data_IF_532294317196
#
_entry.id   IF_532294317196
#
_cell.length_a   1.000
_cell.length_b   1.000
_cell.length_c   1.000
_cell.angle_alpha   90.00
_cell.angle_beta   90.00
_cell.angle_gamma   90.00
#
_symmetry.space_group_name_H-M   'P 1'
#
loop_
_entity.id
_entity.type
_entity.pdbx_description
1 polymer ?
#
# COMPACT_ATOMS: atom_id res chain seq x y z
N UNK A 1 8.60 -13.69 9.12
CA UNK A 1 8.40 -12.65 8.47
C UNK A 1 6.52 -11.66 8.51
N UNK A 2 6.56 -10.42 9.94
CA UNK A 2 5.49 -10.09 9.84
C UNK A 2 5.83 -8.58 9.85
N UNK A 3 4.39 -8.27 9.61
CA UNK A 3 4.40 -6.51 9.77
C UNK A 3 4.57 -6.30 10.80
N UNK A 4 5.02 -5.04 11.40
CA UNK A 4 5.61 -4.47 12.88
C UNK A 4 4.23 -4.04 13.37
N UNK A 5 4.26 -4.87 14.99
CA UNK A 5 2.85 -4.63 15.51
C UNK A 5 3.72 -3.81 16.93
N UNK A 6 3.00 -2.95 17.67
CA UNK A 6 3.69 -2.42 19.11
C UNK A 6 2.33 -2.52 19.80
N UNK A 7 2.16 -1.79 20.84
CA UNK A 7 1.20 -1.27 21.53
C UNK A 7 0.60 -0.12 20.66
N UNK A 8 1.08 1.01 20.51
CA UNK A 8 0.77 1.80 19.47
C UNK A 8 0.71 1.93 18.01
N UNK A 9 1.25 1.36 17.31
CA UNK A 9 1.09 0.56 15.79
C UNK A 9 0.86 -0.42 15.67
N UNK A 10 -0.14 -0.56 14.28
CA UNK A 10 -0.26 -2.06 13.79
C UNK A 10 -0.62 -1.85 11.80
N UNK A 11 1.12 -1.74 11.53
CA UNK A 11 1.32 -1.93 9.89
C UNK A 11 0.55 -2.79 9.46
N UNK A 12 -0.75 -3.87 9.77
CA UNK A 12 -1.63 -4.20 8.52
C UNK A 12 -2.48 -3.29 8.66
N UNK A 13 -2.78 -2.38 8.99
CA UNK A 13 -3.45 -1.64 8.88
C UNK A 13 -3.08 -0.05 8.29
N UNK A 14 -1.93 -0.20 8.06
CA UNK A 14 -1.71 0.93 7.17
C UNK A 14 -1.16 0.47 5.74
N UNK A 15 -2.38 0.97 4.68
CA UNK A 15 -2.09 0.33 3.72
C UNK A 15 -0.96 0.44 2.86
N UNK A 16 0.08 1.21 3.53
CA UNK A 16 1.86 1.71 2.63
C UNK A 16 2.26 0.62 2.81
N UNK A 17 2.69 0.13 4.05
CA UNK A 17 3.07 -1.17 4.48
C UNK A 17 3.29 -2.12 4.34
N UNK A 18 1.42 -2.93 4.51
CA UNK A 18 0.92 -3.83 3.93
C UNK A 18 1.43 -4.01 2.45
N UNK A 19 0.59 -2.97 1.68
CA UNK A 19 1.04 -3.55 0.02
C UNK A 19 2.53 -3.42 -0.06
N UNK A 20 3.09 -2.82 0.51
CA UNK A 20 4.81 -3.30 0.45
C UNK A 20 5.29 -4.05 0.76
N UNK A 21 4.78 -4.74 1.92
CA UNK A 21 5.09 -6.35 2.18
C UNK A 21 4.01 -6.84 1.31
N UNK A 22 2.87 -6.75 1.03
CA UNK A 22 2.20 -8.19 0.21
C UNK A 22 3.33 -7.82 -1.29
N UNK A 23 3.50 -6.99 -1.56
CA UNK A 23 4.70 -6.73 -2.95
C UNK A 23 5.96 -7.69 -2.97
N UNK A 24 6.33 -7.44 -1.97
CA UNK A 24 7.60 -8.01 -1.57
C UNK A 24 7.73 -9.63 -1.66
N UNK A 25 6.36 -9.87 -1.05
CA UNK A 25 5.97 -11.39 -1.16
C UNK A 25 5.56 -12.08 -2.17
N UNK A 26 5.21 -11.62 -2.90
CA UNK A 26 4.58 -11.86 -4.62
C UNK A 26 6.21 -11.94 -5.39
N UNK A 27 6.48 -11.04 -5.17
CA UNK A 27 8.25 -11.05 -5.50
C UNK A 27 9.20 -12.14 -5.35
N UNK A 28 9.21 -12.52 -3.77
CA UNK A 28 9.69 -13.71 -3.27
C UNK A 28 9.13 -15.13 -4.04
N UNK A 29 7.72 -15.51 -4.22
CA UNK A 29 7.27 -16.34 -4.41
C UNK A 29 7.28 -16.17 -6.09
N UNK A 30 7.25 -15.76 -6.66
CA UNK A 30 7.71 -15.32 -8.53
C UNK A 30 8.70 -15.48 -8.78
N UNK A 31 10.04 -15.07 -7.85
CA UNK A 31 11.38 -15.69 -8.00
C UNK A 31 11.58 -17.58 -7.57
N UNK A 32 10.50 -17.81 -6.52
CA UNK A 32 10.41 -19.55 -6.31
C UNK A 32 9.84 -19.90 -7.24
N UNK A 33 8.94 -19.69 -8.16
CA UNK A 33 8.25 -20.61 -9.03
C UNK A 33 8.89 -20.10 -10.59
N UNK A 34 9.81 -19.74 -10.53
CA UNK A 34 10.83 -19.20 -11.45
C UNK A 34 9.78 -18.36 -13.27
N UNK A 35 9.46 -17.36 -12.06
CA UNK A 35 8.00 -16.42 -12.79
C UNK A 35 7.05 -17.03 -13.48
N UNK A 36 6.42 -18.00 -13.07
CA UNK A 36 5.44 -18.53 -12.89
C UNK A 36 4.16 -17.97 -12.38
N UNK A 37 3.52 -17.28 -12.77
CA UNK A 37 2.61 -16.22 -12.27
C UNK A 37 1.11 -17.13 -11.94
N UNK A 38 0.65 -17.92 -12.29
CA UNK A 38 -0.41 -18.94 -11.90
C UNK A 38 0.23 -19.46 -10.44
N UNK A 39 1.44 -20.46 -10.81
CA UNK A 39 1.86 -21.46 -8.92
C UNK A 39 2.11 -20.05 -8.00
N UNK A 40 3.02 -18.98 -8.59
CA UNK A 40 3.09 -17.43 -7.57
C UNK A 40 1.52 -17.00 -6.59
N UNK A 41 0.62 -17.16 -7.87
CA UNK A 41 -0.46 -16.59 -7.23
C UNK A 41 -1.30 -18.08 -6.04
N UNK A 42 -1.51 -19.10 -6.68
CA UNK A 42 -1.90 -20.45 -5.94
C UNK A 42 -0.77 -20.61 -4.59
N UNK A 43 0.89 -20.26 -4.50
CA UNK A 43 1.36 -19.77 -3.12
C UNK A 43 0.82 -18.95 -2.41
N UNK A 44 0.62 -18.03 -2.85
CA UNK A 44 0.10 -16.57 -1.93
C UNK A 44 -1.10 -16.88 -1.31
N UNK A 45 -2.17 -17.80 -1.78
CA UNK A 45 -3.55 -17.74 -1.10
C UNK A 45 -3.50 -19.44 -0.13
N UNK A 46 -2.21 -20.14 -0.49
CA UNK A 46 -2.38 -21.78 -0.24
C UNK A 46 -1.03 -22.26 0.61
N UNK A 47 -0.02 -20.92 0.44
CA UNK A 47 1.33 -21.31 0.82
C UNK A 47 2.04 -21.77 0.19
N UNK A 48 3.46 -21.44 0.09
CA UNK A 48 4.38 -22.04 -0.69
C UNK A 48 5.21 -23.55 -0.45
N UNK A 49 4.69 -24.03 0.60
CA UNK A 49 5.05 -25.59 0.90
C UNK A 49 4.09 -25.96 0.23
N UNK A 50 2.26 -26.00 -0.02
CA UNK A 50 1.85 -26.68 -0.36
C UNK A 50 1.99 -27.23 -2.16
N UNK A 51 2.22 -26.06 -2.60
CA UNK A 51 2.45 -25.74 -3.53
C UNK A 51 3.57 -26.72 -4.02
N UNK A 52 4.56 -26.18 -3.90
CA UNK A 52 5.75 -26.93 -3.78
C UNK A 52 5.46 -28.78 -3.69
N UNK A 53 4.81 -28.56 -2.27
CA UNK A 53 4.46 -30.72 -2.26
C UNK A 53 3.90 -31.06 -3.40
N UNK A 54 3.05 -30.44 -4.41
CA UNK A 54 1.83 -30.64 -5.28
C UNK A 54 2.81 -30.86 -6.89
N UNK A 55 3.76 -29.67 -6.67
CA UNK A 55 5.17 -29.49 -7.81
C UNK A 55 5.64 -31.05 -7.58
N UNK A 56 6.13 -31.38 -6.63
CA UNK A 56 7.21 -32.53 -6.03
C UNK A 56 6.34 -33.71 -6.56
N UNK A 57 5.15 -33.95 -5.98
CA UNK A 57 4.66 -35.12 -6.26
C UNK A 57 3.96 -35.26 -8.04
N UNK A 58 3.76 -34.05 -8.71
CA UNK A 58 3.27 -34.44 -10.03
C UNK A 58 4.98 -34.77 -10.98
N UNK A 59 6.07 -33.78 -10.21
CA UNK A 59 7.33 -34.44 -11.47
C UNK A 59 7.46 -35.67 -10.79
N UNK A 60 7.59 -36.26 -9.54
CA UNK A 60 7.79 -37.58 -8.98
C UNK A 60 7.07 -38.63 -9.84
N UNK A 61 6.30 -38.40 -10.58
CA UNK A 61 5.53 -39.28 -11.21
C UNK A 61 4.87 -39.16 -12.66
N UNK A 62 6.05 -38.03 -13.43
CA UNK A 62 6.85 -37.72 -14.88
C UNK A 62 5.49 -36.77 -14.86
N UNK A 63 4.03 -36.05 -14.05
CA UNK A 63 3.32 -35.56 -14.68
C UNK A 63 3.54 -33.70 -14.83
N UNK A 64 2.92 -32.82 -15.41
CA UNK A 64 2.93 -31.86 -15.85
C UNK A 64 2.96 -31.23 -14.32
N UNK A 65 4.17 -29.88 -14.01
CA UNK A 65 3.97 -29.14 -13.15
C UNK A 65 3.14 -28.04 -12.86
N UNK A 66 2.59 -27.40 -14.23
CA UNK A 66 1.72 -26.29 -14.28
C UNK A 66 0.45 -26.48 -13.51
N UNK A 67 0.28 -24.87 -12.73
CA UNK A 67 -0.63 -24.88 -12.20
C UNK A 67 -2.64 -25.49 -11.96
N UNK A 68 -2.77 -25.93 -13.54
CA UNK A 68 -3.92 -27.07 -13.43
C UNK A 68 -3.89 -28.13 -13.20
N UNK A 69 -2.83 -28.64 -13.50
CA UNK A 69 -2.50 -29.90 -13.10
C UNK A 69 -1.96 -31.00 -12.04
N UNK A 70 -1.72 -29.00 -11.13
CA UNK A 70 -1.90 -29.84 -9.42
C UNK A 70 -3.05 -29.84 -8.71
N UNK A 71 -2.35 -31.07 -7.90
CA UNK A 71 -3.35 -31.25 -6.61
C UNK A 71 -3.90 -30.20 -6.03
N UNK A 72 -4.00 -28.89 -5.76
CA UNK A 72 -3.96 -28.43 -5.10
C UNK A 72 -6.26 -27.76 -4.43
N UNK A 73 -6.08 -27.27 -3.10
CA UNK A 73 -7.28 -27.18 -2.36
C UNK A 73 -8.37 -26.37 -3.53
N UNK A 74 -9.64 -26.77 -3.32
CA UNK A 74 -10.67 -26.04 -4.41
C UNK A 74 -10.70 -24.55 -3.94
N UNK A 75 -10.66 -23.89 -2.99
CA UNK A 75 -10.49 -22.34 -2.79
C UNK A 75 -9.17 -21.70 -3.75
N UNK A 76 -8.05 -22.33 -3.69
CA UNK A 76 -7.08 -22.21 -4.50
C UNK A 76 -7.17 -22.06 -5.69
N UNK A 77 -7.89 -23.80 -6.49
CA UNK A 77 -8.17 -23.63 -7.73
C UNK A 77 -9.47 -22.76 -8.46
N UNK A 78 -10.03 -21.63 -7.86
CA UNK A 78 -11.00 -20.95 -8.14
C UNK A 78 -10.20 -19.70 -7.64
N UNK A 79 -9.44 -19.76 -6.44
CA UNK A 79 -8.72 -18.18 -6.20
C UNK A 79 -8.13 -17.62 -7.65
N UNK A 80 -7.18 -18.22 -8.00
CA UNK A 80 -6.49 -18.00 -9.62
C UNK A 80 -7.36 -17.62 -10.32
N UNK A 81 -8.23 -18.39 -10.62
CA UNK A 81 -9.03 -17.43 -11.81
C UNK A 81 -9.80 -16.44 -12.05
N UNK A 82 -10.07 -16.19 -10.72
CA UNK A 82 -10.74 -15.30 -10.15
C UNK A 82 -9.88 -14.04 -10.07
N UNK A 83 -8.93 -13.66 -9.68
CA UNK A 83 -7.29 -13.15 -10.29
C UNK A 83 -7.10 -12.67 -11.72
N UNK A 84 -6.98 -13.65 -12.36
CA UNK A 84 -7.26 -13.95 -13.97
C UNK A 84 -8.42 -12.79 -14.55
N UNK A 85 -9.49 -13.18 -13.77
CA UNK A 85 -10.41 -12.48 -14.49
C UNK A 85 -10.80 -11.32 -13.91
N UNK A 86 -10.07 -10.34 -12.69
CA UNK A 86 -9.70 -9.70 -12.51
C UNK A 86 -8.65 -8.48 -12.75
N UNK A 87 -8.07 -9.25 -13.19
CA UNK A 87 -7.16 -8.86 -14.26
C UNK A 87 -7.22 -8.61 -15.58
N UNK A 88 -7.89 -9.22 -16.29
CA UNK A 88 -8.62 -8.84 -17.71
C UNK A 88 -9.31 -7.76 -17.78
N UNK A 89 -10.55 -7.90 -16.62
CA UNK A 89 -11.55 -6.69 -16.34
C UNK A 89 -10.69 -5.59 -16.34
N UNK A 90 -9.65 -5.48 -15.53
CA UNK A 90 -9.11 -4.02 -15.00
C UNK A 90 -8.33 -3.35 -16.56
N UNK A 91 -7.44 -4.73 -17.35
CA UNK A 91 -7.05 -4.12 -18.65
C UNK A 91 -7.84 -3.70 -20.09
N UNK A 92 -9.19 -4.33 -19.70
CA UNK A 92 -10.23 -4.44 -20.73
C UNK A 92 -11.48 -3.70 -20.33
N UNK A 93 -11.32 -3.03 -18.77
CA UNK A 93 -12.34 -2.19 -18.39
C UNK A 93 -13.54 -1.65 -19.28
N UNK A 94 -12.97 -0.78 -20.25
CA UNK A 94 -13.55 -0.29 -21.60
C UNK A 94 -15.06 -1.24 -21.86
N UNK A 95 -14.15 -2.07 -22.62
CA UNK A 95 -15.07 -3.85 -23.11
C UNK A 95 -15.92 -4.49 -21.88
N UNK A 96 -15.65 -3.96 -20.96
CA UNK A 96 -16.59 -4.71 -19.71
C UNK A 96 -17.40 -3.51 -19.01
N UNK A 97 -17.52 -2.38 -19.68
CA UNK A 97 -18.51 -0.89 -19.51
C UNK A 97 -17.88 -0.67 -18.24
N UNK A 98 -16.57 -0.97 -17.37
CA UNK A 98 -16.28 -1.00 -15.58
C UNK A 98 -15.60 0.67 -15.80
N UNK A 99 -15.89 1.68 -14.89
CA UNK A 99 -15.33 2.89 -14.97
C UNK A 99 -14.15 2.68 -13.83
N UNK A 100 -12.86 2.67 -14.12
CA UNK A 100 -11.73 2.89 -13.11
C UNK A 100 -11.70 4.21 -12.80
N UNK A 101 -11.26 4.52 -11.21
CA UNK A 101 -11.15 5.37 -10.85
C UNK A 101 -10.04 6.30 -11.46
N UNK A 102 -10.01 7.94 -11.59
CA UNK A 102 -8.94 8.35 -11.71
C UNK A 102 -7.79 8.97 -11.25
N UNK A 103 -6.67 8.86 -10.83
CA UNK A 103 -5.30 9.75 -9.99
C UNK A 103 -6.20 10.82 -9.45
N UNK A 104 -6.42 11.30 -8.41
CA UNK A 104 -6.18 12.48 -7.93
C UNK A 104 -5.10 13.15 -7.30
N UNK A 105 -4.23 13.75 -7.47
CA UNK A 105 -3.19 14.21 -7.31
C UNK A 105 -3.55 15.52 -5.79
N UNK A 106 -4.97 15.67 -5.94
CA UNK A 106 -5.38 16.88 -5.01
C UNK A 106 -5.96 15.85 -3.93
N UNK A 107 -5.65 14.66 -3.88
CA UNK A 107 -6.20 13.93 -2.90
C UNK A 107 -5.13 13.27 -2.28
N UNK A 108 -3.78 13.36 -2.80
CA UNK A 108 -2.67 12.72 -2.44
C UNK A 108 -2.29 13.02 -0.71
N UNK A 109 -1.54 11.83 -0.23
CA UNK A 109 -1.84 12.16 1.13
C UNK A 109 0.24 12.08 0.87
N UNK A 110 0.28 13.02 1.77
CA UNK A 110 2.31 13.13 2.23
C UNK A 110 2.12 12.45 3.28
N UNK A 111 3.47 12.15 3.72
CA UNK A 111 4.02 11.45 4.92
C UNK A 111 4.89 12.65 5.25
N UNK A 112 4.68 12.94 6.58
CA UNK A 112 5.45 13.44 7.23
C UNK A 112 5.97 13.22 8.57
N UNK A 113 7.52 13.25 8.87
CA UNK A 113 8.14 12.55 10.01
C UNK A 113 7.58 13.40 11.35
N UNK A 114 7.41 12.82 12.38
CA UNK A 114 7.35 13.79 13.46
C UNK A 114 8.49 13.30 14.48
N UNK A 115 8.99 14.60 14.92
CA UNK A 115 10.40 14.16 15.90
C UNK A 115 9.97 14.27 17.42
N UNK A 116 8.70 14.37 17.65
CA UNK A 116 8.59 14.08 18.95
C UNK A 116 6.99 13.44 18.97
N UNK A 117 6.30 12.58 19.92
CA UNK A 117 5.27 12.32 19.97
C UNK A 117 4.07 13.07 19.95
N UNK A 118 2.85 13.82 18.79
CA UNK A 118 2.25 14.56 18.91
C UNK A 118 1.01 14.03 19.15
N UNK A 119 0.11 14.35 19.58
CA UNK A 119 -1.62 13.63 19.73
C UNK A 119 -2.00 14.11 18.40
N UNK A 120 -2.50 13.39 17.97
CA UNK A 120 -3.73 13.18 16.91
C UNK A 120 -4.67 14.48 16.83
N UNK A 121 -5.24 14.82 17.74
CA UNK A 121 -5.96 16.07 17.91
C UNK A 121 -5.50 17.58 17.24
N UNK A 122 -3.84 17.38 18.00
CA UNK A 122 -2.94 18.75 17.40
C UNK A 122 -2.44 18.58 15.73
N UNK A 123 -2.41 17.71 15.33
CA UNK A 123 -2.02 17.32 14.58
C UNK A 123 -3.05 17.50 13.44
N UNK A 124 -4.11 17.11 13.27
CA UNK A 124 -5.45 17.53 12.69
C UNK A 124 -6.12 19.05 12.62
N UNK A 125 -5.87 19.84 13.89
CA UNK A 125 -5.64 21.15 14.01
C UNK A 125 -4.40 21.81 13.34
N UNK A 126 -2.85 20.98 13.10
CA UNK A 126 -2.28 21.78 12.43
C UNK A 126 -2.05 21.36 11.26
N UNK A 127 -3.50 19.84 10.26
CA UNK A 127 -3.63 19.89 9.19
C UNK A 127 -4.68 20.61 8.79
N UNK A 128 -5.10 21.46 9.37
CA UNK A 128 -6.38 21.64 9.35
C UNK A 128 -7.86 21.16 8.48
N UNK A 129 -7.71 19.93 9.02
CA UNK A 129 -8.65 18.47 8.81
C UNK A 129 -9.65 18.20 10.14
N UNK A 130 -10.78 17.18 10.42
CA UNK A 130 -10.82 17.15 11.06
C UNK A 130 -10.35 15.37 11.73
N UNK A 131 -10.22 15.44 12.88
CA UNK A 131 -9.67 14.33 13.61
C UNK A 131 -9.81 13.17 13.35
N UNK A 132 -11.45 12.76 12.94
CA UNK A 132 -11.94 11.40 12.57
C UNK A 132 -11.22 11.32 11.17
N UNK A 133 -11.02 12.25 10.25
CA UNK A 133 -10.36 11.89 8.96
C UNK A 133 -8.75 11.84 8.73
N UNK A 134 -8.29 12.01 9.61
CA UNK A 134 -6.63 12.26 10.06
C UNK A 134 -6.87 10.53 10.68
N UNK A 135 -7.49 9.76 11.43
CA UNK A 135 -7.65 9.08 11.73
C UNK A 135 -7.61 7.76 10.42
N UNK A 136 -8.35 8.24 9.87
CA UNK A 136 -9.02 7.19 8.65
C UNK A 136 -7.60 7.24 7.76
N UNK A 137 -7.00 8.63 7.46
CA UNK A 137 -5.49 8.17 6.61
C UNK A 137 -4.30 7.36 7.89
N UNK A 138 -4.52 7.39 8.62
CA UNK A 138 -3.35 7.08 10.05
C UNK A 138 -4.27 5.77 10.48
N UNK A 139 -4.97 4.41 10.16
CA UNK A 139 -5.70 3.82 10.36
C UNK A 139 -4.23 2.51 10.90
N UNK A 140 -3.16 2.93 11.20
CA UNK A 140 -2.35 2.03 11.74
C UNK A 140 -2.04 2.39 13.13
N UNK A 141 -2.19 3.43 13.53
CA UNK A 141 -1.92 4.06 14.73
C UNK A 141 -3.07 3.55 15.85
N UNK A 142 -2.64 2.88 16.79
CA UNK A 142 -3.49 2.46 17.88
C UNK A 142 -3.42 3.26 19.04
N UNK A 143 -4.39 4.38 18.83
CA UNK A 143 -4.95 5.15 19.86
C UNK A 143 -4.80 6.59 19.20
N UNK A 144 -4.40 8.09 20.52
CA UNK A 144 -4.58 9.59 19.91
C UNK A 144 -3.12 9.82 19.95
N UNK A 145 -2.14 9.45 19.66
CA UNK A 145 -0.82 9.08 19.99
C UNK A 145 0.27 8.20 18.64
N UNK A 146 0.04 8.96 17.81
CA UNK A 146 1.09 8.44 16.50
C UNK A 146 2.36 8.39 17.76
N UNK A 147 2.91 7.25 17.71
CA UNK A 147 4.48 7.23 17.98
C UNK A 147 5.55 8.23 17.39
N UNK A 148 6.77 8.20 16.98
CA UNK A 148 7.91 8.58 16.54
C UNK A 148 7.82 8.16 15.04
N UNK A 149 6.50 7.37 14.58
CA UNK A 149 6.39 7.70 13.50
C UNK A 149 5.68 8.16 12.04
N UNK A 150 5.89 7.96 11.14
CA UNK A 150 5.23 8.84 9.67
C UNK A 150 4.09 9.40 10.50
N UNK A 151 3.05 10.42 10.29
CA UNK A 151 1.99 10.88 9.59
C UNK A 151 1.17 11.22 8.41
N UNK A 152 0.28 10.43 8.26
CA UNK A 152 -0.24 10.91 6.69
C UNK A 152 -1.04 11.97 6.73
N UNK A 153 -1.00 12.66 6.13
CA UNK A 153 -1.59 14.22 6.10
C UNK A 153 -2.17 14.72 4.65
N UNK A 154 -2.87 15.36 4.16
CA UNK A 154 -3.26 15.68 2.80
C UNK A 154 -2.20 16.83 2.32
N UNK A 155 -1.65 16.37 1.12
CA UNK A 155 -0.23 17.24 0.71
C UNK A 155 -0.64 18.52 0.43
N UNK A 156 -1.55 18.84 0.04
CA UNK A 156 -1.97 20.64 0.49
C UNK A 156 -2.08 21.16 1.60
N UNK A 157 -2.49 20.45 2.49
CA UNK A 157 -2.47 20.66 4.15
C UNK A 157 -1.06 20.73 4.36
N UNK A 158 0.12 19.66 4.29
CA UNK A 158 1.42 19.96 4.46
C UNK A 158 2.28 20.83 3.97
N UNK A 159 1.67 21.72 2.41
CA UNK A 159 2.19 22.47 1.60
C UNK A 159 1.46 24.04 2.29
N UNK A 160 0.24 23.91 2.50
CA UNK A 160 0.02 25.32 3.18
C UNK A 160 0.77 25.88 4.03
N UNK A 161 1.21 24.97 5.07
CA UNK A 161 2.13 25.70 6.67
C UNK A 161 3.18 25.48 6.21
N UNK A 162 4.28 25.67 5.00
CA UNK A 162 5.58 25.87 4.60
C UNK A 162 5.54 27.33 4.29
N UNK A 163 4.24 28.12 4.34
CA UNK A 163 4.54 29.86 4.02
C UNK A 163 3.55 30.32 5.33
N UNK A 164 3.57 29.91 6.37
CA UNK A 164 3.02 30.69 7.68
C UNK A 164 3.78 30.36 8.78
N UNK A 165 5.31 31.13 8.65
CA UNK A 165 6.03 30.81 9.62
C UNK A 165 5.95 30.73 10.87
N UNK A 166 5.00 30.41 11.72
CA UNK A 166 4.43 30.16 12.83
C UNK A 166 4.39 29.15 13.20
N UNK A 167 4.01 27.99 12.50
CA UNK A 167 3.97 26.80 13.34
C UNK A 167 4.62 25.83 12.32
N UNK A 168 6.38 25.38 12.36
CA UNK A 168 6.75 24.74 11.82
C UNK A 168 6.74 23.02 11.81
N UNK A 169 6.57 22.42 10.66
CA UNK A 169 6.77 21.21 10.94
C UNK A 169 8.18 20.59 10.68
N UNK A 170 7.92 19.47 11.73
CA UNK A 170 9.30 18.57 11.74
C UNK A 170 9.45 17.96 10.42
N UNK A 171 10.25 19.21 9.08
CA UNK A 171 10.62 19.11 7.93
C UNK A 171 11.38 17.92 7.24
N UNK A 172 10.87 16.42 7.13
CA UNK A 172 11.87 15.63 6.59
C UNK A 172 11.12 15.00 5.50
N UNK A 173 11.44 14.98 4.81
CA UNK A 173 11.14 14.61 3.09
C UNK A 173 9.64 15.23 2.52
N UNK A 174 9.49 16.29 2.47
CA UNK A 174 8.88 17.11 1.29
C UNK A 174 9.73 17.68 0.30
N UNK A 175 9.65 17.33 -1.36
CA UNK A 175 10.19 18.12 -2.43
C UNK A 175 10.31 19.51 -2.45
N UNK A 176 11.78 20.02 -2.29
CA UNK A 176 11.73 21.76 -2.15
C UNK A 176 10.56 22.12 -3.11
N UNK A 177 10.45 23.00 -2.76
CA UNK A 177 9.15 24.04 -3.01
C UNK A 177 9.78 24.84 -4.47
N UNK A 178 9.51 24.38 -5.76
CA UNK A 178 10.42 25.52 -6.70
C UNK A 178 9.47 26.57 -6.81
N UNK A 179 10.66 27.82 -6.15
CA UNK A 179 10.21 29.54 -6.34
C UNK A 179 9.50 29.46 -7.47
N UNK A 180 8.06 30.02 -7.40
CA UNK A 180 7.35 30.72 -8.75
C UNK A 180 8.33 32.23 -8.42
N UNK A 181 9.34 32.71 -9.15
CA UNK A 181 9.48 34.00 -8.86
C UNK A 181 8.41 34.93 -9.70
N UNK A 182 7.83 35.63 -8.71
CA UNK A 182 6.76 36.82 -8.71
C UNK A 182 8.09 37.80 -9.55
N UNK A 183 7.48 37.81 -10.36
CA UNK A 183 7.72 39.10 -11.55
C UNK A 183 6.87 40.40 -11.19
N UNK A 184 7.18 41.10 -10.53
CA UNK A 184 6.59 42.29 -10.18
C UNK A 184 6.12 43.01 -11.72
N UNK A 185 5.45 43.12 -12.17
CA UNK A 185 4.55 44.29 -13.17
C UNK A 185 5.00 45.47 -12.46
N UNK A 186 5.82 46.13 -12.60
CA UNK A 186 5.70 47.61 -12.27
C UNK A 186 4.96 48.16 -13.99
N UNK A 187 4.57 49.28 -13.56
CA UNK A 187 3.66 50.01 -14.08
C UNK A 187 4.49 50.84 -15.51
#
# INVERSE_FOLDING_TARGET
MGLKQTRSYDARRDVVASTTAALDMMQRLNKMFDGDWLLTVAAYNSGEGRVMKAVKANRSRGKPTDFWSLSLPHETKIYVPKMLALSDILKNSKRYGVKLPTADESRALARVRLDSPVDISQLADMAGMPVSKLKTFNAGVKGSTPGRERAKVRHGAAEARRHSCVNRWPLATLPPCSRRSSRTIRR
#
